data_IF_103503692668
#
_entry.id   IF_103503692668
#
_cell.length_a   1.000
_cell.length_b   1.000
_cell.length_c   1.000
_cell.angle_alpha   90.00
_cell.angle_beta   90.00
_cell.angle_gamma   90.00
#
_symmetry.space_group_name_H-M   'P 1'
#
loop_
_entity.id
_entity.type
_entity.pdbx_description
1 polymer ?
#
# COMPACT_ATOMS: atom_id res chain seq x y z
N UNK A 1 11.09 -12.54 19.02
CA UNK A 1 12.47 -11.92 17.95
C UNK A 1 12.19 -11.10 17.17
N UNK A 2 12.85 -10.17 16.92
CA UNK A 2 12.76 -8.74 16.17
C UNK A 2 12.60 -9.41 14.51
N UNK A 3 11.89 -8.85 13.47
CA UNK A 3 11.62 -9.25 12.46
C UNK A 3 12.10 -8.11 11.99
N UNK A 4 13.23 -8.89 10.47
CA UNK A 4 13.58 -7.73 9.93
C UNK A 4 13.25 -6.30 8.74
N UNK A 5 13.52 -5.75 8.87
CA UNK A 5 13.00 -4.99 7.72
C UNK A 5 13.20 -5.15 6.15
N UNK A 6 12.23 -4.96 5.74
CA UNK A 6 12.78 -4.28 3.92
C UNK A 6 13.53 -4.29 3.32
N UNK A 7 13.79 -4.87 2.03
CA UNK A 7 15.52 -3.98 1.67
C UNK A 7 14.98 -2.76 1.50
N UNK A 8 15.97 -1.60 1.47
CA UNK A 8 15.30 -0.26 1.53
C UNK A 8 14.67 0.74 2.41
N UNK A 9 14.02 -0.23 3.55
CA UNK A 9 13.62 0.39 4.27
C UNK A 9 14.07 0.98 5.22
N UNK A 10 15.26 0.87 5.54
CA UNK A 10 16.04 1.76 6.87
C UNK A 10 15.62 3.24 6.52
N UNK A 11 16.37 3.60 5.04
CA UNK A 11 16.33 5.16 5.13
C UNK A 11 14.95 5.74 5.81
N UNK A 12 13.90 5.13 5.41
CA UNK A 12 12.50 5.74 5.44
C UNK A 12 12.04 5.80 7.28
N UNK A 13 12.38 4.65 7.67
CA UNK A 13 12.69 4.51 9.22
C UNK A 13 13.24 5.59 10.54
N UNK A 14 14.61 5.58 8.84
CA UNK A 14 15.89 6.54 9.95
C UNK A 14 15.23 7.96 9.67
N UNK A 15 14.41 8.86 8.80
CA UNK A 15 13.68 9.49 8.83
C UNK A 15 12.54 10.34 9.54
N UNK A 16 12.04 8.85 9.67
CA UNK A 16 10.61 8.86 10.95
C UNK A 16 11.50 9.14 12.28
N UNK A 17 11.90 8.31 12.48
CA UNK A 17 12.79 8.81 13.54
C UNK A 17 13.05 10.53 14.25
N UNK A 18 13.23 10.92 13.35
CA UNK A 18 13.55 12.54 12.91
C UNK A 18 11.74 13.29 12.94
N UNK A 19 10.63 12.33 12.99
CA UNK A 19 9.39 13.48 12.41
C UNK A 19 9.43 13.49 10.73
N UNK A 20 10.28 12.96 10.27
CA UNK A 20 9.94 13.43 8.74
C UNK A 20 9.25 12.08 8.72
N UNK A 21 8.33 12.48 7.22
CA UNK A 21 7.39 11.72 6.73
C UNK A 21 7.58 11.68 4.87
N UNK A 22 7.88 10.84 4.31
CA UNK A 22 7.70 10.97 2.57
C UNK A 22 6.53 11.55 2.40
N UNK A 23 6.82 12.34 1.30
CA UNK A 23 5.96 13.44 0.95
C UNK A 23 4.78 12.74 -0.17
N UNK A 24 4.92 11.53 -0.92
CA UNK A 24 4.41 10.81 -1.20
C UNK A 24 4.06 9.42 -1.28
N UNK A 25 3.57 8.71 -1.99
CA UNK A 25 3.46 7.15 -2.34
C UNK A 25 4.72 6.71 -1.76
N UNK A 26 4.89 5.65 -0.71
CA UNK A 26 5.71 4.36 -0.94
C UNK A 26 5.27 3.43 -2.15
N UNK A 27 6.35 2.72 -2.64
CA UNK A 27 6.15 1.61 -3.49
C UNK A 27 7.26 0.49 -2.72
N UNK A 28 6.44 -0.43 -2.31
CA UNK A 28 6.54 -2.04 -1.85
C UNK A 28 6.44 -2.91 -3.10
N UNK A 29 7.41 -3.62 -3.64
CA UNK A 29 8.02 -3.99 -4.75
C UNK A 29 7.96 -5.48 -4.02
N UNK A 30 7.01 -6.41 -4.48
CA UNK A 30 6.93 -8.03 -4.30
C UNK A 30 7.84 -8.86 -5.48
N UNK A 31 8.19 -7.71 -6.82
CA UNK A 31 8.56 -8.19 -7.93
C UNK A 31 9.84 -7.98 -7.87
N UNK A 32 10.58 -7.46 -7.16
CA UNK A 32 12.03 -6.69 -8.07
C UNK A 32 11.91 -4.94 -7.71
N UNK A 33 13.48 -4.85 -8.57
CA UNK A 33 13.44 -3.61 -8.75
C UNK A 33 12.55 -2.89 -9.95
N UNK A 34 11.57 -1.87 -9.71
CA UNK A 34 10.54 -1.17 -10.33
C UNK A 34 11.24 0.64 -10.65
N UNK A 35 11.08 1.02 -12.18
CA UNK A 35 11.49 2.12 -12.53
C UNK A 35 10.35 3.52 -11.69
N UNK A 36 10.38 3.79 -10.39
CA UNK A 36 9.92 5.12 -10.06
C UNK A 36 10.24 6.09 -9.54
N UNK A 37 10.18 7.31 -9.56
CA UNK A 37 11.11 8.26 -8.67
C UNK A 37 10.03 8.37 -6.54
N UNK A 38 9.28 7.70 -6.81
CA UNK A 38 8.87 7.04 -5.29
C UNK A 38 9.38 6.20 -4.55
N UNK A 39 9.87 6.86 -2.91
CA UNK A 39 10.74 5.32 -2.37
C UNK A 39 10.34 4.36 -2.69
N UNK A 40 11.47 3.63 -3.15
CA UNK A 40 10.81 2.00 -3.67
C UNK A 40 11.70 0.96 -2.39
N UNK A 41 10.84 0.34 -1.60
CA UNK A 41 11.25 -0.71 -0.80
C UNK A 41 10.97 -1.98 -1.57
N UNK A 42 11.81 -2.84 -1.07
CA UNK A 42 11.98 -4.86 -1.85
C UNK A 42 11.98 -5.37 -0.65
N UNK A 43 10.76 -6.16 -1.08
CA UNK A 43 10.37 -7.67 -0.10
C UNK A 43 10.48 -8.95 -1.16
N UNK A 44 10.91 -10.06 -0.17
CA UNK A 44 10.87 -11.10 -1.04
C UNK A 44 8.91 -11.66 -0.59
N UNK A 45 8.14 -12.38 -1.17
CA UNK A 45 7.06 -13.16 -1.51
C UNK A 45 7.39 -14.13 -0.50
N UNK A 46 6.31 -14.06 0.46
CA UNK A 46 6.52 -15.10 1.52
C UNK A 46 7.08 -14.83 3.08
N UNK A 47 8.36 -13.78 2.72
CA UNK A 47 9.15 -13.78 3.91
C UNK A 47 8.61 -12.48 5.10
N UNK A 48 8.36 -13.05 6.36
CA UNK A 48 8.13 -12.00 7.48
C UNK A 48 8.91 -10.76 7.68
N UNK A 49 8.43 -9.60 7.48
CA UNK A 49 9.21 -8.45 7.69
C UNK A 49 8.18 -7.56 8.77
N UNK A 50 9.35 -6.46 9.78
CA UNK A 50 8.57 -5.58 10.55
C UNK A 50 8.17 -4.55 9.69
N UNK A 51 6.77 -4.09 9.79
CA UNK A 51 5.78 -3.48 8.64
C UNK A 51 5.43 -1.81 9.65
N UNK A 52 5.65 -2.11 10.67
CA UNK A 52 5.72 -1.12 11.89
C UNK A 52 5.64 0.26 11.67
N UNK A 53 6.67 0.67 10.15
CA UNK A 53 7.22 1.65 9.47
C UNK A 53 6.60 2.20 8.83
N UNK A 54 5.07 1.57 8.16
CA UNK A 54 3.90 1.64 7.19
C UNK A 54 3.22 2.67 7.61
N UNK A 55 2.91 2.67 9.11
CA UNK A 55 1.92 3.63 9.89
C UNK A 55 1.62 4.62 9.90
N UNK A 56 0.63 5.08 8.88
CA UNK A 56 0.53 6.88 8.84
C UNK A 56 0.87 6.57 7.44
N UNK A 57 1.63 5.82 6.64
CA UNK A 57 2.11 6.26 5.39
C UNK A 57 1.01 6.10 4.18
N UNK A 58 1.16 6.28 2.69
CA UNK A 58 -0.04 5.61 1.55
C UNK A 58 1.67 5.02 0.89
N UNK A 59 1.07 3.64 0.98
CA UNK A 59 1.84 2.50 0.29
C UNK A 59 0.87 2.27 -0.52
N UNK A 60 1.86 1.34 -1.58
CA UNK A 60 1.02 0.53 -2.58
C UNK A 60 2.06 -0.43 -3.16
N UNK A 61 1.49 -1.42 -3.57
CA UNK A 61 2.34 -2.90 -3.15
C UNK A 61 2.18 -3.31 -4.68
N UNK A 62 3.62 -3.36 -5.06
CA UNK A 62 3.45 -4.21 -6.41
C UNK A 62 3.80 -5.51 -6.04
N UNK A 63 3.07 -6.10 -6.85
CA UNK A 63 2.64 -7.72 -7.60
C UNK A 63 2.61 -8.50 -8.55
N UNK A 64 2.73 -9.57 -8.48
CA UNK A 64 2.66 -10.52 -9.60
C UNK A 64 1.68 -11.52 -9.24
N UNK A 65 0.84 -11.77 -10.40
CA UNK A 65 -0.18 -12.86 -10.05
C UNK A 65 0.38 -14.18 -9.36
N UNK A 66 1.48 -14.83 -9.25
CA UNK A 66 2.20 -15.63 -8.98
C UNK A 66 2.81 -15.70 -7.69
N UNK A 67 2.76 -14.32 -6.81
CA UNK A 67 2.77 -14.07 -5.39
C UNK A 67 2.25 -14.43 -5.21
N UNK A 68 2.73 -14.98 -3.40
CA UNK A 68 1.50 -15.00 -2.22
C UNK A 68 2.00 -13.84 -1.31
N UNK A 69 0.93 -12.71 -2.28
CA UNK A 69 1.29 -11.40 -1.71
C UNK A 69 -0.19 -11.40 -0.83
N UNK A 70 -1.25 -11.86 -0.43
CA UNK A 70 -2.10 -11.84 0.41
C UNK A 70 -1.69 -11.52 2.24
N UNK A 71 -0.34 -12.20 2.29
CA UNK A 71 0.21 -12.88 3.70
C UNK A 71 0.66 -11.42 3.60
N UNK A 72 1.57 -10.77 2.76
CA UNK A 72 2.04 -9.46 2.93
C UNK A 72 0.70 -7.68 2.83
N UNK A 73 0.26 -8.28 2.11
CA UNK A 73 -1.03 -7.65 2.40
C UNK A 73 -1.68 -7.12 4.12
N UNK A 74 -1.43 -7.99 4.08
CA UNK A 74 -2.55 -8.54 5.29
C UNK A 74 -1.19 -8.24 6.73
N UNK A 75 0.03 -8.00 6.67
CA UNK A 75 0.85 -8.10 7.61
C UNK A 75 0.88 -6.17 7.51
N UNK A 76 0.88 -5.65 6.25
CA UNK A 76 1.08 -4.56 5.69
C UNK A 76 0.05 -3.06 6.70
N UNK A 77 -1.78 -3.94 6.23
CA UNK A 77 -2.32 -3.23 6.97
C UNK A 77 -3.06 -3.47 8.21
N UNK A 78 -2.32 -4.74 8.97
CA UNK A 78 -2.35 -4.82 10.44
C UNK A 78 -1.34 -3.86 10.81
N UNK A 79 -0.44 -3.13 10.13
CA UNK A 79 0.40 -1.65 10.88
C UNK A 79 0.05 -0.18 10.37
N UNK A 80 -1.42 -0.56 10.26
CA UNK A 80 -2.08 0.59 10.26
C UNK A 80 -1.64 1.86 9.15
N UNK A 81 -1.15 2.11 7.95
CA UNK A 81 -1.08 2.56 7.09
C UNK A 81 -2.25 3.82 6.48
N UNK A 82 -2.10 4.80 5.91
CA UNK A 82 -2.73 5.86 5.73
C UNK A 82 -3.84 5.86 4.52
N UNK A 83 -3.26 4.99 3.73
CA UNK A 83 -4.08 4.09 2.52
C UNK A 83 -3.16 3.43 1.91
N UNK A 84 -3.86 1.90 1.58
CA UNK A 84 -3.02 0.52 1.47
C UNK A 84 -3.13 0.69 -0.17
N UNK A 85 -3.23 0.62 -1.08
CA UNK A 85 -2.87 0.39 -2.64
C UNK A 85 -2.39 -1.35 -2.81
N UNK A 86 -3.02 -2.18 -3.84
CA UNK A 86 -2.31 -3.09 -4.50
C UNK A 86 -2.10 -2.77 -5.95
N UNK A 87 -1.39 -3.11 -6.97
CA UNK A 87 -1.42 -2.61 -8.17
C UNK A 87 -0.55 -3.92 -8.49
N UNK A 88 -1.24 -4.67 -9.69
CA UNK A 88 -0.57 -5.74 -10.40
C UNK A 88 -0.40 -5.37 -11.91
N UNK A 89 1.24 -4.97 -12.22
CA UNK A 89 1.28 -4.39 -13.75
C UNK A 89 1.16 -5.13 -14.79
N UNK A 90 1.30 -6.34 -14.32
CA UNK A 90 0.81 -7.55 -15.27
C UNK A 90 -0.39 -7.89 -16.19
N UNK A 91 -1.20 -7.64 -14.93
CA UNK A 91 -2.66 -7.89 -15.13
C UNK A 91 -3.51 -6.20 -15.34
N UNK A 92 -2.53 -5.68 -15.34
CA UNK A 92 -3.22 -4.16 -15.74
C UNK A 92 -4.04 -3.68 -14.17
N UNK A 93 -4.30 -3.93 -13.27
CA UNK A 93 -5.29 -3.62 -12.45
C UNK A 93 -4.69 -3.27 -10.98
N UNK A 94 -5.33 -2.68 -10.36
CA UNK A 94 -5.36 -2.49 -9.23
C UNK A 94 -6.72 -1.88 -7.86
N UNK A 95 -6.21 -1.71 -6.49
CA UNK A 95 -7.12 -2.04 -6.25
C UNK A 95 -6.99 -1.21 -4.28
N UNK A 96 -8.03 -0.55 -3.82
CA UNK A 96 -7.59 0.08 -2.44
C UNK A 96 -8.06 -1.26 -1.63
N UNK A 97 -7.33 -1.55 -0.82
CA UNK A 97 -6.95 -2.45 0.14
C UNK A 97 -7.32 -1.68 1.59
N UNK A 98 -8.42 -2.21 2.05
CA UNK A 98 -9.42 -2.78 3.49
C UNK A 98 -8.58 -3.97 4.30
N UNK A 99 -8.99 -3.60 5.76
CA UNK A 99 -8.81 -4.36 6.50
C UNK A 99 -9.80 -4.40 7.40
N UNK A 100 -10.75 -5.13 7.24
CA UNK A 100 -12.20 -4.90 7.45
C UNK A 100 -13.00 -5.92 8.51
N UNK A 101 -13.46 -5.58 9.85
CA UNK A 101 -14.10 -6.89 10.29
C UNK A 101 -15.28 -7.79 9.17
N UNK A 102 -15.11 -8.98 9.70
CA UNK A 102 -15.87 -9.86 9.30
C UNK A 102 -17.70 -9.54 9.67
N UNK A 103 -18.54 -9.71 8.88
CA UNK A 103 -20.13 -9.33 8.90
C UNK A 103 -20.48 -9.97 10.49
N UNK A 104 -20.07 -10.99 10.63
CA UNK A 104 -20.46 -11.69 11.92
C UNK A 104 -19.75 -11.14 13.27
N UNK A 105 -18.81 -10.32 12.68
CA UNK A 105 -18.25 -10.03 13.95
C UNK A 105 -18.32 -8.60 14.36
N UNK A 106 -19.48 -8.17 13.67
CA UNK A 106 -19.90 -6.32 13.52
C UNK A 106 -20.30 -6.07 15.46
N UNK A 107 -21.35 -6.90 15.82
CA UNK A 107 -21.87 -7.00 16.98
C UNK A 107 -20.68 -7.56 18.43
N UNK A 108 -19.84 -8.25 18.33
CA UNK A 108 -18.99 -8.63 19.06
C UNK A 108 -18.34 -7.23 19.59
N UNK A 109 -17.67 -7.06 20.79
CA UNK A 109 -16.30 -6.36 20.96
C UNK A 109 -15.42 -6.31 20.08
N UNK A 110 -15.19 -5.16 20.19
CA UNK A 110 -13.71 -4.92 18.66
C UNK A 110 -12.69 -5.88 18.91
N UNK A 111 -11.91 -6.21 20.39
CA UNK A 111 -11.21 -6.88 20.45
C UNK A 111 -11.26 -8.48 20.16
N UNK A 112 -12.31 -8.65 20.17
CA UNK A 112 -12.72 -9.86 18.64
C UNK A 112 -13.14 -10.13 17.72
N UNK A 113 -13.17 -8.95 16.86
CA UNK A 113 -12.63 -9.16 15.85
C UNK A 113 -11.79 -9.78 15.05
N UNK A 114 -12.31 -10.70 13.77
CA UNK A 114 -11.99 -11.08 12.75
C UNK A 114 -11.96 -10.16 11.78
N UNK A 115 -10.24 -9.77 11.40
CA UNK A 115 -10.51 -9.38 10.16
C UNK A 115 -10.14 -9.90 9.43
N UNK A 116 -10.54 -9.36 7.89
CA UNK A 116 -10.24 -9.88 6.27
C UNK A 116 -9.70 -8.95 5.55
N UNK A 117 -9.23 -8.85 4.39
CA UNK A 117 -8.79 -8.48 3.70
C UNK A 117 -10.22 -7.76 2.48
N UNK A 118 -10.70 -6.85 2.30
CA UNK A 118 -11.53 -6.64 1.29
C UNK A 118 -10.90 -5.57 -0.04
N UNK A 119 -11.18 -5.65 -0.95
CA UNK A 119 -10.57 -5.17 -2.06
C UNK A 119 -11.57 -4.26 -3.02
N UNK A 120 -11.27 -2.32 -2.75
CA UNK A 120 -12.43 -2.27 -3.89
C UNK A 120 -11.38 -1.99 -5.05
N UNK A 121 -11.61 -2.11 -6.36
CA UNK A 121 -10.85 -2.68 -7.76
C UNK A 121 -11.25 -1.02 -7.79
N UNK A 122 -9.81 -0.59 -8.66
CA UNK A 122 -9.78 0.59 -9.19
C UNK A 122 -10.70 0.43 -10.40
N UNK A 123 -11.11 1.64 -10.69
CA UNK A 123 -12.34 2.34 -11.93
C UNK A 123 -10.89 2.17 -12.68
N UNK A 124 -11.35 2.05 -14.13
CA UNK A 124 -10.58 2.06 -15.41
C UNK A 124 -9.55 3.34 -15.49
N UNK A 125 -10.42 4.71 -15.49
CA UNK A 125 -9.23 5.48 -15.21
C UNK A 125 -8.31 5.78 -14.26
N UNK A 126 -8.54 5.22 -12.99
CA UNK A 126 -7.86 5.12 -12.08
C UNK A 126 -6.53 4.40 -12.09
N UNK A 127 -6.90 3.02 -13.12
CA UNK A 127 -6.09 2.51 -13.69
C UNK A 127 -4.93 2.60 -14.56
N UNK A 128 -5.42 3.64 -15.39
CA UNK A 128 -5.35 4.67 -16.59
C UNK A 128 -4.00 5.23 -15.99
N UNK A 129 -4.39 6.76 -14.85
CA UNK A 129 -3.79 7.10 -14.13
C UNK A 129 -2.50 6.79 -13.63
N UNK A 130 -2.50 5.85 -13.07
CA UNK A 130 -1.47 5.50 -12.14
C UNK A 130 -0.59 4.94 -13.14
N UNK A 131 -0.88 4.33 -14.16
CA UNK A 131 0.03 3.53 -15.44
C UNK A 131 0.58 5.03 -16.49
N UNK A 132 -0.16 5.78 -16.29
CA UNK A 132 0.44 7.15 -17.51
C UNK A 132 1.10 8.27 -16.30
N UNK A 133 1.19 8.22 -14.46
CA UNK A 133 1.62 8.71 -14.36
C UNK A 133 0.96 10.52 -13.96
N UNK A 134 -0.48 10.55 -14.58
CA UNK A 134 -1.34 11.82 -14.18
C UNK A 134 -0.97 12.16 -13.09
N UNK A 135 -0.72 13.26 -12.82
CA UNK A 135 -0.62 14.25 -11.65
C UNK A 135 -2.11 15.07 -11.59
N UNK A 136 -2.71 15.02 -10.25
CA UNK A 136 -4.38 15.24 -9.85
C UNK A 136 -4.28 16.62 -8.76
N UNK A 137 -5.10 17.57 -9.70
CA UNK A 137 -4.92 18.65 -8.08
C UNK A 137 -5.97 18.85 -8.20
N UNK A 138 -6.60 19.43 -7.27
CA UNK A 138 -8.45 19.69 -6.02
C UNK A 138 -8.23 21.33 -6.45
N UNK A 139 -9.55 21.27 -7.05
CA UNK A 139 -10.00 22.51 -7.19
C UNK A 139 -10.84 23.07 -5.48
N UNK A 140 -11.13 24.16 -6.11
CA UNK A 140 -12.11 25.40 -4.74
C UNK A 140 -13.11 23.92 -4.64
N UNK A 141 -13.52 23.45 -5.47
CA UNK A 141 -14.75 22.41 -4.52
C UNK A 141 -14.41 20.95 -4.21
N UNK A 142 -13.12 20.52 -3.84
CA UNK A 142 -12.51 19.47 -3.65
C UNK A 142 -12.43 18.57 -4.40
N UNK A 143 -13.15 18.34 -5.74
CA UNK A 143 -13.17 17.51 -6.49
C UNK A 143 -11.57 17.26 -7.60
N UNK A 144 -10.97 16.12 -7.51
CA UNK A 144 -9.57 16.23 -8.01
C UNK A 144 -10.00 16.32 -10.02
N UNK A 145 -9.01 17.01 -9.56
CA UNK A 145 -9.29 16.81 -11.47
C UNK A 145 -7.41 16.91 -12.10
N UNK A 146 -7.65 16.33 -13.42
CA UNK A 146 -6.38 15.72 -13.92
C UNK A 146 -5.20 17.56 -14.25
N UNK A 147 -4.23 17.62 -14.07
CA UNK A 147 -3.42 18.40 -13.99
C UNK A 147 -2.64 18.73 -15.70
N UNK A 148 -2.84 17.49 -16.21
CA UNK A 148 -1.72 17.68 -17.46
C UNK A 148 -2.49 15.97 -18.66
N UNK A 149 -3.29 16.66 -19.41
CA UNK A 149 -3.82 15.66 -20.29
C UNK A 149 -2.90 14.85 -21.09
#
# INVERSE_FOLDING_TARGET
MTLPLPQNAAPIVHARMKGLRPAGLVIVSLRGRVLTQQPLVLAEPGMAYDWRWVRGLDVCVYVHDLDNWALTLRAIALAEPTNLDVWNPDGNWGAHVYLVPTAEDVDKPVSMWIRELDFLEWMDFQNNDFLTGRTYARGPGGVPYAVDP
#
